data_IF_046039199565
#
_entry.id   IF_046039199565
#
_cell.length_a   1.000
_cell.length_b   1.000
_cell.length_c   1.000
_cell.angle_alpha   90.00
_cell.angle_beta   90.00
_cell.angle_gamma   90.00
#
_symmetry.space_group_name_H-M   'P 1'
#
loop_
_entity.id
_entity.type
_entity.pdbx_description
1 polymer ?
#
# COMPACT_ATOMS: atom_id res chain seq x y z
N UNK A 1 -63.76 -13.10 -43.06
CA UNK A 1 -63.98 -11.42 -42.55
C UNK A 1 -63.24 -10.56 -43.17
N UNK A 2 -63.65 -9.70 -44.11
CA UNK A 2 -62.33 -8.30 -44.26
C UNK A 2 -62.79 -7.17 -42.87
N UNK A 3 -62.00 -6.73 -42.94
CA UNK A 3 -61.92 -5.33 -42.14
C UNK A 3 -60.20 -4.78 -41.57
N UNK A 4 -59.37 -4.52 -42.50
CA UNK A 4 -59.17 -2.78 -42.47
C UNK A 4 -58.50 -2.20 -41.34
N UNK A 5 -57.61 -1.54 -41.20
CA UNK A 5 -57.27 -0.47 -40.37
C UNK A 5 -55.74 -0.29 -40.86
N UNK A 6 -55.87 1.54 -41.36
CA UNK A 6 -54.96 1.97 -41.88
C UNK A 6 -53.44 2.42 -40.87
N UNK A 7 -52.56 2.37 -41.42
CA UNK A 7 -50.93 3.56 -41.54
C UNK A 7 -51.85 4.52 -40.28
N UNK A 8 -50.48 4.69 -39.48
CA UNK A 8 -49.82 5.86 -38.82
C UNK A 8 -48.43 5.96 -39.20
N UNK A 9 -47.80 6.76 -39.26
CA UNK A 9 -46.81 7.19 -39.72
C UNK A 9 -46.05 7.79 -38.88
N UNK A 10 -44.63 7.73 -38.20
CA UNK A 10 -43.87 8.18 -37.32
C UNK A 10 -42.76 7.83 -36.28
N UNK A 11 -41.63 6.68 -37.18
CA UNK A 11 -41.09 6.63 -36.51
C UNK A 11 -39.37 7.58 -36.88
N UNK A 12 -39.40 8.47 -35.52
CA UNK A 12 -38.01 8.99 -35.49
C UNK A 12 -36.85 8.34 -35.30
N UNK A 13 -35.76 7.70 -36.60
CA UNK A 13 -35.02 7.20 -35.82
C UNK A 13 -33.98 8.11 -34.95
N UNK A 14 -34.03 8.01 -33.43
CA UNK A 14 -33.04 9.10 -32.69
C UNK A 14 -31.96 8.33 -33.15
N UNK A 15 -31.04 8.75 -33.75
CA UNK A 15 -29.42 8.50 -33.91
C UNK A 15 -28.92 8.97 -32.15
N UNK A 16 -28.64 7.90 -31.73
CA UNK A 16 -27.67 8.76 -30.19
C UNK A 16 -26.08 8.69 -30.82
N UNK A 17 -25.80 10.18 -31.21
CA UNK A 17 -24.83 10.25 -31.03
C UNK A 17 -24.04 9.97 -30.05
N UNK A 18 -22.82 8.93 -30.40
CA UNK A 18 -21.80 9.02 -29.18
C UNK A 18 -21.57 10.54 -28.58
N UNK A 19 -21.93 10.65 -27.28
CA UNK A 19 -20.75 11.67 -27.08
C UNK A 19 -19.43 11.24 -26.57
N UNK A 20 -18.42 12.14 -26.97
CA UNK A 20 -16.59 12.29 -26.74
C UNK A 20 -16.74 11.89 -25.57
N UNK A 21 -15.96 10.92 -25.23
CA UNK A 21 -15.42 10.58 -23.61
C UNK A 21 -14.62 12.09 -23.26
N UNK A 22 -15.57 12.95 -22.24
CA UNK A 22 -14.31 14.02 -21.76
C UNK A 22 -13.63 13.63 -20.62
N UNK A 23 -12.14 13.51 -20.79
CA UNK A 23 -11.50 13.10 -19.76
C UNK A 23 -11.90 14.06 -18.57
N UNK A 24 -11.68 14.00 -17.81
CA UNK A 24 -11.94 14.55 -16.27
C UNK A 24 -10.73 15.32 -16.18
N UNK A 25 -11.04 17.12 -16.23
CA UNK A 25 -10.20 18.13 -15.73
C UNK A 25 -9.90 17.70 -14.25
N UNK A 26 -8.51 17.22 -14.08
CA UNK A 26 -7.83 16.93 -12.80
C UNK A 26 -6.43 17.44 -13.25
N UNK A 27 -6.51 18.83 -12.43
CA UNK A 27 -4.91 19.15 -12.53
C UNK A 27 -4.18 18.47 -11.71
N UNK A 28 -2.84 18.35 -12.65
CA UNK A 28 -2.28 17.25 -12.32
C UNK A 28 -0.79 17.77 -11.21
N UNK A 29 -1.27 19.04 -10.67
CA UNK A 29 -1.37 19.52 -9.20
C UNK A 29 -1.23 19.16 -8.33
N UNK A 30 -2.47 18.47 -8.14
CA UNK A 30 -3.61 17.64 -7.30
C UNK A 30 -3.77 16.36 -6.93
N UNK A 31 -2.88 15.45 -7.43
CA UNK A 31 -2.53 14.03 -7.50
C UNK A 31 -0.92 13.78 -6.55
N UNK A 32 -1.64 13.24 -5.56
CA UNK A 32 -0.41 12.32 -4.98
C UNK A 32 0.42 11.71 -5.97
N UNK A 33 1.98 11.97 -6.02
CA UNK A 33 2.55 11.41 -7.27
C UNK A 33 2.60 11.89 -8.26
N UNK A 34 1.52 12.46 -8.91
CA UNK A 34 1.58 13.17 -10.00
C UNK A 34 2.61 13.40 -11.21
N UNK A 35 3.95 13.26 -10.86
CA UNK A 35 4.96 13.33 -11.37
C UNK A 35 5.91 11.82 -11.34
N UNK A 36 5.82 11.17 -10.60
CA UNK A 36 6.44 9.76 -10.59
C UNK A 36 6.49 8.56 -11.68
N UNK A 37 5.64 9.21 -12.92
CA UNK A 37 5.17 8.19 -14.19
C UNK A 37 6.02 9.17 -14.97
N UNK A 38 6.80 10.61 -14.87
CA UNK A 38 7.54 11.14 -15.81
C UNK A 38 8.78 10.63 -16.06
N UNK A 39 9.53 9.69 -15.95
CA UNK A 39 10.57 9.48 -16.22
C UNK A 39 10.77 8.37 -15.33
N UNK A 40 11.88 7.45 -15.93
CA UNK A 40 11.94 6.20 -15.17
C UNK A 40 12.35 5.88 -13.67
N UNK A 41 12.99 7.06 -13.28
CA UNK A 41 13.81 7.15 -11.83
C UNK A 41 12.78 8.51 -11.08
N UNK A 42 11.56 8.67 -11.69
CA UNK A 42 11.08 9.82 -10.89
C UNK A 42 10.53 9.47 -9.52
N UNK A 43 10.48 8.03 -9.03
CA UNK A 43 9.85 7.52 -7.70
C UNK A 43 11.41 7.49 -7.06
N UNK A 44 12.63 7.66 -7.23
CA UNK A 44 13.68 7.68 -6.18
C UNK A 44 13.20 9.21 -5.13
N UNK A 45 13.09 9.11 -4.20
CA UNK A 45 13.30 10.19 -2.94
C UNK A 45 11.78 10.67 -2.79
N UNK A 46 11.04 10.48 -4.20
CA UNK A 46 10.00 10.94 -4.09
C UNK A 46 8.34 10.58 -2.84
N UNK A 47 8.96 9.93 -2.11
CA UNK A 47 7.64 9.05 -1.33
C UNK A 47 7.53 10.27 -0.46
N UNK A 48 5.95 10.53 0.18
CA UNK A 48 5.57 10.95 0.96
C UNK A 48 5.75 10.44 2.21
N UNK A 49 5.48 11.48 3.50
CA UNK A 49 6.31 10.43 4.72
C UNK A 49 7.49 10.11 5.42
N UNK A 50 7.14 9.20 6.44
CA UNK A 50 8.49 8.36 7.19
C UNK A 50 9.14 7.91 5.58
N UNK A 51 9.06 7.35 4.50
CA UNK A 51 10.08 7.09 3.78
C UNK A 51 10.18 7.74 2.69
N UNK A 52 10.20 9.37 3.25
CA UNK A 52 10.55 10.43 1.99
C UNK A 52 12.61 10.26 1.63
N UNK A 53 13.09 9.09 2.39
CA UNK A 53 14.81 9.23 1.69
C UNK A 53 14.83 7.66 1.53
N UNK A 54 13.53 7.07 0.95
CA UNK A 54 13.53 6.04 -0.22
C UNK A 54 14.25 5.97 -1.47
N UNK A 55 15.21 5.87 -1.65
CA UNK A 55 15.88 6.20 -3.31
C UNK A 55 16.48 4.93 -4.02
N UNK A 56 15.52 3.74 -3.38
CA UNK A 56 16.09 2.34 -4.40
C UNK A 56 17.15 2.57 -5.23
N UNK A 57 16.73 1.76 -6.22
CA UNK A 57 18.07 1.59 -6.96
C UNK A 57 18.50 2.68 -7.82
N UNK A 58 18.34 4.24 -7.52
CA UNK A 58 18.62 5.36 -8.26
C UNK A 58 19.57 5.85 -9.06
N UNK A 59 21.05 5.11 -8.26
CA UNK A 59 22.18 5.43 -8.66
C UNK A 59 22.97 3.73 -9.48
N UNK A 60 21.94 3.15 -9.44
CA UNK A 60 22.59 1.42 -10.13
C UNK A 60 22.03 2.22 -11.75
N UNK A 61 22.53 1.10 -12.31
CA UNK A 61 22.22 0.20 -13.85
C UNK A 61 20.93 -0.21 -13.91
N UNK A 62 20.35 -0.41 -15.23
CA UNK A 62 18.91 -0.98 -15.36
C UNK A 62 19.52 -2.47 -15.24
N UNK A 63 18.70 -3.14 -14.62
CA UNK A 63 18.27 -4.54 -15.03
C UNK A 63 17.44 -5.03 -15.54
N UNK A 64 17.53 -5.74 -16.49
CA UNK A 64 15.97 -6.04 -17.10
C UNK A 64 15.67 -7.73 -16.64
N UNK A 65 14.46 -8.00 -16.07
CA UNK A 65 14.33 -9.51 -16.17
C UNK A 65 13.77 -9.65 -17.17
N UNK A 66 14.27 -11.19 -17.93
CA UNK A 66 13.21 -11.72 -18.89
C UNK A 66 12.98 -13.27 -18.70
N UNK A 67 13.56 -13.40 -17.81
CA UNK A 67 12.98 -14.86 -16.98
C UNK A 67 12.01 -14.99 -16.21
N UNK A 68 10.89 -15.58 -15.99
CA UNK A 68 9.82 -15.91 -14.42
C UNK A 68 9.61 -16.87 -14.33
N UNK A 69 11.18 -17.79 -14.34
CA UNK A 69 11.71 -18.52 -13.12
C UNK A 69 11.84 -17.96 -11.64
N UNK A 70 12.49 -19.08 -10.58
CA UNK A 70 12.67 -18.84 -9.52
C UNK A 70 13.74 -17.89 -9.35
N UNK A 71 14.79 -18.89 -10.08
CA UNK A 71 15.98 -18.58 -10.01
C UNK A 71 17.23 -18.65 -11.48
N UNK A 72 18.33 -18.51 -11.00
CA UNK A 72 18.91 -18.50 -12.50
C UNK A 72 19.44 -17.14 -13.43
N UNK A 73 19.75 -17.08 -14.82
CA UNK A 73 20.27 -15.20 -15.28
C UNK A 73 18.85 -15.20 -15.71
N UNK A 74 18.72 -14.18 -15.77
CA UNK A 74 18.02 -13.15 -15.95
C UNK A 74 16.39 -13.27 -15.48
N UNK A 75 16.29 -13.69 -14.06
CA UNK A 75 15.22 -13.45 -12.84
C UNK A 75 15.17 -12.45 -12.01
N UNK A 76 14.37 -12.07 -11.54
CA UNK A 76 13.85 -10.87 -10.29
C UNK A 76 14.98 -11.62 -9.17
N UNK A 77 15.45 -12.82 -8.84
CA UNK A 77 15.90 -13.12 -7.40
C UNK A 77 17.17 -13.07 -8.06
N UNK A 78 17.77 -13.27 -9.00
CA UNK A 78 19.56 -12.76 -9.31
C UNK A 78 19.27 -11.54 -8.93
N UNK A 79 19.01 -10.46 -9.24
CA UNK A 79 18.94 -8.99 -9.32
C UNK A 79 18.34 -8.72 -7.89
N UNK A 80 17.43 -9.12 -6.90
CA UNK A 80 17.57 -8.52 -5.82
C UNK A 80 18.59 -9.18 -5.04
N UNK A 81 19.08 -9.94 -5.24
CA UNK A 81 20.30 -10.91 -4.61
C UNK A 81 21.36 -10.03 -4.56
N UNK A 82 21.61 -9.31 -6.07
CA UNK A 82 23.20 -8.45 -6.24
C UNK A 82 23.12 -7.13 -5.27
N UNK A 83 24.46 -7.35 -4.91
CA UNK A 83 25.32 -6.44 -3.90
C UNK A 83 25.14 -4.86 -4.53
N UNK A 84 25.45 -4.41 -5.49
CA UNK A 84 25.28 -3.31 -6.16
C UNK A 84 23.76 -2.56 -6.40
N UNK A 85 23.56 -1.34 -6.54
CA UNK A 85 22.27 -0.69 -6.56
C UNK A 85 22.24 -1.11 -8.24
N UNK A 86 20.50 -1.21 -8.32
CA UNK A 86 20.28 -1.90 -9.43
C UNK A 86 18.31 -1.36 -9.28
N UNK A 87 18.08 -0.73 -10.61
CA UNK A 87 16.87 -0.54 -11.00
C UNK A 87 16.14 -1.37 -12.11
N UNK A 88 15.64 -2.57 -11.32
CA UNK A 88 15.13 -4.00 -12.04
C UNK A 88 13.71 -3.56 -12.61
N UNK A 89 13.57 -3.67 -13.54
CA UNK A 89 12.60 -3.55 -14.52
C UNK A 89 11.96 -5.11 -15.45
N UNK A 90 10.91 -4.74 -16.34
CA UNK A 90 10.58 -5.94 -16.25
C UNK A 90 10.56 -6.42 -17.99
N UNK A 91 11.30 -7.41 -18.71
CA UNK A 91 10.53 -7.53 -20.37
C UNK A 91 9.68 -8.49 -20.68
N UNK A 92 9.35 -9.51 -19.37
CA UNK A 92 8.19 -10.04 -19.62
C UNK A 92 7.00 -9.99 -18.48
N UNK A 93 5.84 -9.83 -18.49
CA UNK A 93 4.64 -10.01 -17.89
C UNK A 93 4.65 -11.38 -18.02
N UNK A 94 4.16 -12.10 -16.85
CA UNK A 94 3.54 -13.26 -15.87
C UNK A 94 3.43 -13.61 -14.20
N UNK A 95 3.57 -14.49 -13.98
CA UNK A 95 3.78 -15.27 -12.66
C UNK A 95 5.15 -15.66 -12.77
N UNK A 96 5.75 -15.20 -10.98
CA UNK A 96 7.13 -16.00 -10.75
C UNK A 96 6.31 -16.49 -9.76
N UNK A 97 6.95 -17.68 -9.23
CA UNK A 97 6.66 -18.55 -8.32
C UNK A 97 8.13 -18.68 -7.73
N UNK A 98 7.68 -17.80 -6.13
CA UNK A 98 9.03 -17.86 -5.67
C UNK A 98 9.14 -19.35 -4.52
N UNK A 99 10.04 -20.13 -4.93
CA UNK A 99 10.10 -21.28 -3.78
C UNK A 99 10.18 -21.13 -2.13
N UNK A 100 11.18 -20.37 -2.53
CA UNK A 100 11.75 -19.72 -1.19
C UNK A 100 11.43 -17.90 -1.25
N UNK A 101 11.32 -17.27 0.30
CA UNK A 101 11.17 -15.88 0.25
C UNK A 101 12.62 -15.64 -0.75
N UNK A 102 12.31 -14.38 -1.76
CA UNK A 102 12.84 -13.46 -2.11
C UNK A 102 13.44 -12.50 -1.49
N UNK A 103 14.86 -12.61 -1.20
CA UNK A 103 15.64 -11.80 -0.54
C UNK A 103 15.89 -10.57 -1.34
N UNK A 104 15.64 -9.42 -0.69
CA UNK A 104 15.73 -7.79 -1.56
C UNK A 104 17.16 -7.47 -0.94
N UNK A 105 17.99 -7.09 -1.45
CA UNK A 105 19.16 -6.39 -0.75
C UNK A 105 19.25 -4.76 -1.03
N UNK A 106 19.74 -4.08 -0.16
CA UNK A 106 19.69 -2.46 -0.63
C UNK A 106 19.65 -2.31 -1.83
N UNK A 107 19.39 -0.86 -1.57
CA UNK A 107 19.37 0.09 -3.02
C UNK A 107 19.10 -0.86 -4.31
N UNK A 108 17.62 -0.97 -3.63
CA UNK A 108 17.11 -1.63 -5.15
C UNK A 108 15.52 -0.76 -5.30
N UNK A 109 15.23 -1.34 -6.61
CA UNK A 109 13.95 -0.54 -7.02
C UNK A 109 13.52 -1.92 -7.66
N UNK A 110 12.33 -2.44 -7.62
CA UNK A 110 11.83 -3.19 -8.09
C UNK A 110 10.71 -2.45 -8.86
N UNK A 111 10.47 -2.35 -10.19
CA UNK A 111 9.28 -1.31 -11.30
C UNK A 111 9.05 -2.30 -11.68
N UNK A 112 7.65 -2.61 -11.73
CA UNK A 112 6.49 -3.26 -12.30
C UNK A 112 5.71 -2.64 -13.53
N UNK A 113 6.16 -1.25 -13.38
CA UNK A 113 5.71 -0.27 -14.71
C UNK A 113 5.94 -1.33 -15.51
N UNK A 114 4.88 -0.92 -17.10
CA UNK A 114 4.90 -1.52 -18.13
C UNK A 114 4.83 -3.02 -18.16
N UNK A 115 4.72 -3.69 -17.65
CA UNK A 115 4.61 -4.92 -17.21
C UNK A 115 3.42 -5.73 -16.32
N UNK A 116 2.91 -6.51 -16.44
CA UNK A 116 2.25 -7.32 -15.26
C UNK A 116 2.94 -8.54 -14.78
N UNK A 117 3.57 -8.02 -13.56
CA UNK A 117 4.19 -8.99 -12.95
C UNK A 117 3.68 -9.61 -11.57
N UNK A 118 2.88 -10.53 -11.26
CA UNK A 118 2.76 -11.58 -10.17
C UNK A 118 4.23 -12.35 -9.57
N UNK A 119 4.16 -11.61 -8.05
CA UNK A 119 4.42 -12.94 -7.23
C UNK A 119 3.63 -14.28 -6.43
N UNK A 120 4.09 -15.28 -6.58
CA UNK A 120 3.25 -16.57 -6.07
C UNK A 120 4.00 -17.15 -5.25
N UNK A 121 3.25 -17.94 -4.39
CA UNK A 121 4.25 -18.97 -3.44
C UNK A 121 4.87 -18.72 -2.12
N UNK A 122 5.79 -17.95 -2.29
CA UNK A 122 6.41 -16.61 -0.83
C UNK A 122 6.75 -15.30 -1.45
N UNK A 123 6.31 -14.75 -0.89
CA UNK A 123 6.55 -13.26 -0.73
C UNK A 123 7.87 -12.60 -1.42
N UNK A 124 8.20 -11.46 -0.91
CA UNK A 124 9.78 -10.69 -0.62
C UNK A 124 10.27 -10.57 0.77
N UNK A 125 11.57 -10.68 0.98
CA UNK A 125 12.20 -10.28 2.28
C UNK A 125 13.18 -9.31 2.72
N UNK A 126 12.62 -8.21 3.02
CA UNK A 126 13.70 -7.59 3.38
C UNK A 126 13.93 -7.48 4.90
N UNK A 127 15.32 -7.77 4.51
CA UNK A 127 16.14 -8.26 6.27
C UNK A 127 17.60 -7.54 6.18
N UNK A 128 17.84 -6.26 7.16
CA UNK A 128 19.18 -5.74 7.74
C UNK A 128 19.31 -5.16 6.11
N UNK A 129 18.60 -4.42 5.88
CA UNK A 129 18.77 -3.67 4.07
C UNK A 129 18.31 -1.89 4.35
N UNK A 130 18.27 -1.32 3.64
CA UNK A 130 17.77 0.31 2.96
C UNK A 130 17.68 0.43 1.95
N UNK A 131 16.75 1.35 1.84
CA UNK A 131 16.61 2.34 0.57
C UNK A 131 16.05 1.04 -0.72
N UNK A 132 14.67 0.81 -0.51
CA UNK A 132 14.52 -0.36 -1.44
C UNK A 132 12.45 0.53 -1.38
N UNK A 133 12.47 -0.04 -3.21
CA UNK A 133 11.53 0.52 -3.45
C UNK A 133 10.97 -0.30 -4.23
N UNK A 134 9.84 -0.73 -4.37
CA UNK A 134 8.76 -2.22 -4.53
C UNK A 134 7.25 -1.04 -5.20
N UNK A 135 7.57 -1.09 -6.59
CA UNK A 135 6.35 -0.26 -7.31
C UNK A 135 5.33 -0.85 -8.40
N UNK A 136 3.87 -1.28 -8.31
CA UNK A 136 3.35 -1.74 -9.50
C UNK A 136 3.70 -3.16 -9.66
N UNK A 137 3.59 -4.10 -8.62
CA UNK A 137 3.40 -5.28 -8.55
C UNK A 137 2.18 -5.88 -7.65
N UNK A 138 1.73 -7.34 -8.39
CA UNK A 138 0.97 -8.03 -7.71
C UNK A 138 1.18 -8.75 -6.86
N UNK A 139 1.02 -9.38 -5.97
CA UNK A 139 1.26 -10.31 -4.70
C UNK A 139 -0.28 -11.31 -4.62
N UNK A 140 -0.04 -12.67 -5.28
CA UNK A 140 -1.16 -13.71 -4.29
C UNK A 140 -0.73 -15.17 -4.09
N UNK A 141 -1.33 -15.82 -3.51
CA UNK A 141 -1.45 -16.70 -3.33
C UNK A 141 -0.13 -17.34 -2.74
N UNK A 142 0.07 -16.84 -1.34
CA UNK A 142 1.27 -16.89 -0.61
C UNK A 142 0.89 -18.14 0.45
N UNK A 143 1.79 -19.56 0.29
CA UNK A 143 1.09 -20.40 1.13
C UNK A 143 2.41 -21.07 1.57
N UNK A 144 1.95 -21.49 3.10
CA UNK A 144 2.76 -22.53 4.13
C UNK A 144 2.93 -21.75 5.34
N UNK A 145 3.47 -21.87 6.44
CA UNK A 145 3.71 -21.32 7.82
C UNK A 145 4.38 -19.93 7.37
N UNK A 146 4.22 -18.61 8.32
CA UNK A 146 4.68 -17.44 8.30
C UNK A 146 5.00 -17.23 6.74
N UNK A 147 4.31 -17.18 6.04
CA UNK A 147 4.40 -16.75 4.53
C UNK A 147 3.67 -15.38 4.39
N UNK A 148 4.57 -14.41 4.35
CA UNK A 148 3.62 -12.65 4.01
C UNK A 148 3.99 -12.40 2.83
N UNK A 149 3.51 -11.53 2.03
CA UNK A 149 3.76 -10.71 0.62
C UNK A 149 5.01 -9.88 1.00
N UNK A 150 5.22 -9.53 1.77
CA UNK A 150 6.02 -8.54 2.21
C UNK A 150 6.47 -8.08 3.22
N UNK A 151 7.38 -8.93 3.62
CA UNK A 151 7.93 -9.18 4.92
C UNK A 151 9.77 -8.40 5.21
N UNK A 152 9.26 -7.02 6.26
CA UNK A 152 10.04 -6.87 6.55
C UNK A 152 10.57 -6.89 8.15
N UNK A 153 12.02 -7.29 7.94
CA UNK A 153 12.62 -7.90 9.26
C UNK A 153 13.97 -8.42 9.20
N UNK A 154 14.57 -8.20 9.94
CA UNK A 154 14.64 -6.69 11.24
C UNK A 154 15.66 -5.33 10.30
N UNK A 155 15.62 -5.05 11.46
CA UNK A 155 16.42 -3.46 11.08
C UNK A 155 16.35 -2.66 9.91
N UNK A 156 15.55 -2.97 9.04
CA UNK A 156 15.48 -2.49 7.39
C UNK A 156 14.78 -1.02 7.76
N UNK A 157 14.89 -0.16 6.49
CA UNK A 157 14.88 1.34 6.81
C UNK A 157 14.89 1.71 5.34
N UNK A 158 14.35 2.90 5.19
CA UNK A 158 13.94 3.93 3.77
C UNK A 158 13.58 2.99 3.14
N UNK A 159 11.67 2.44 3.40
CA UNK A 159 11.69 2.02 2.28
C UNK A 159 9.95 1.99 1.88
N UNK A 160 10.13 1.87 0.27
CA UNK A 160 8.41 2.20 -0.25
C UNK A 160 7.92 1.16 -1.01
N UNK A 161 6.61 1.10 -0.42
CA UNK A 161 5.72 0.13 -1.60
C UNK A 161 4.80 1.09 -1.93
N UNK A 162 4.40 0.56 -2.88
CA UNK A 162 4.05 2.05 -3.87
C UNK A 162 3.00 1.00 -5.13
N UNK A 163 1.84 1.13 -5.22
CA UNK A 163 1.09 0.54 -6.27
C UNK A 163 0.69 -0.93 -6.68
N UNK A 164 0.96 -1.41 -5.40
CA UNK A 164 0.71 -2.99 -5.55
C UNK A 164 -0.37 -3.44 -4.83
N UNK A 165 -0.26 -4.20 -5.72
CA UNK A 165 -2.00 -4.92 -5.47
C UNK A 165 -1.32 -6.36 -4.30
N UNK A 166 -2.34 -6.64 -3.25
CA UNK A 166 -1.67 -7.78 -2.64
C UNK A 166 -3.26 -8.48 -2.01
N UNK A 167 -3.22 -9.44 -1.90
CA UNK A 167 -4.23 -10.44 -1.53
C UNK A 167 -3.91 -12.21 -1.25
N UNK A 168 -4.68 -12.56 -0.62
CA UNK A 168 -5.03 -14.17 -0.55
C UNK A 168 -3.43 -15.01 0.00
N UNK A 169 -2.81 -14.38 1.14
CA UNK A 169 -1.96 -14.99 1.90
C UNK A 169 -2.07 -15.97 2.61
N UNK A 170 -1.24 -17.20 3.42
CA UNK A 170 -1.72 -17.85 4.71
C UNK A 170 -1.91 -16.88 5.87
N UNK A 171 -0.95 -16.03 6.33
CA UNK A 171 -0.38 -15.25 7.05
C UNK A 171 -1.11 -14.05 7.17
N UNK A 172 0.60 -13.06 7.07
CA UNK A 172 0.14 -11.44 6.71
C UNK A 172 0.39 -11.31 5.31
N UNK A 173 -0.15 -9.95 5.07
CA UNK A 173 -0.09 -9.76 3.30
C UNK A 173 1.35 -8.30 3.74
N UNK A 174 1.57 -7.58 4.86
CA UNK A 174 2.57 -6.72 4.93
C UNK A 174 3.31 -6.95 6.75
N UNK A 175 4.26 -7.81 6.87
CA UNK A 175 4.41 -7.23 7.78
C UNK A 175 5.94 -6.32 8.35
N UNK A 176 5.98 -5.39 8.85
CA UNK A 176 6.97 -4.36 9.27
C UNK A 176 7.35 -4.52 11.10
N UNK A 177 8.35 -5.24 11.10
CA UNK A 177 8.79 -5.67 12.36
C UNK A 177 10.16 -5.43 13.22
N UNK A 178 10.52 -5.90 14.03
CA UNK A 178 11.73 -5.83 14.93
C UNK A 178 12.74 -4.60 14.53
N UNK A 179 11.98 -3.62 14.66
CA UNK A 179 13.02 -1.78 14.48
C UNK A 179 13.07 -1.47 13.03
N UNK A 180 12.15 -2.53 12.22
CA UNK A 180 12.02 -1.79 11.06
C UNK A 180 11.33 -0.17 10.68
N UNK A 181 12.07 0.56 10.15
CA UNK A 181 11.34 2.47 10.21
C UNK A 181 11.51 2.72 8.87
N UNK A 182 10.76 4.12 8.94
CA UNK A 182 11.45 4.82 8.08
C UNK A 182 10.14 4.47 6.68
N UNK A 183 9.35 4.05 6.97
CA UNK A 183 8.54 3.01 5.81
C UNK A 183 7.56 3.87 5.25
N UNK A 184 7.03 4.11 3.98
CA UNK A 184 5.65 4.37 3.28
C UNK A 184 5.00 3.68 2.72
N UNK A 185 3.72 2.87 2.98
CA UNK A 185 3.43 2.23 1.78
C UNK A 185 2.06 3.37 1.20
N UNK A 186 1.88 2.98 0.11
CA UNK A 186 0.93 4.16 -0.67
C UNK A 186 0.47 3.48 -1.61
N UNK A 187 -1.26 3.96 -2.06
CA UNK A 187 -1.84 3.56 -3.05
C UNK A 187 -1.76 2.20 -3.59
N UNK A 188 -1.66 1.50 -2.21
CA UNK A 188 -1.59 -0.53 -2.45
C UNK A 188 -3.09 -0.92 -2.45
N UNK A 189 -3.36 -1.81 -2.94
CA UNK A 189 -4.72 -2.40 -2.95
C UNK A 189 -4.58 -3.66 -2.10
N UNK A 190 -5.52 -3.80 -1.05
CA UNK A 190 -5.37 -4.88 -0.19
C UNK A 190 -6.82 -5.54 -0.30
N UNK A 191 -7.08 -6.61 -0.16
CA UNK A 191 -8.31 -7.55 -0.90
C UNK A 191 -8.32 -8.70 0.07
N UNK A 192 -9.38 -9.30 -0.33
CA UNK A 192 -9.53 -11.27 0.15
C UNK A 192 -8.17 -11.34 0.84
N UNK A 193 -8.55 -10.95 2.19
CA UNK A 193 -7.12 -11.63 3.07
C UNK A 193 -7.78 -10.99 4.55
N UNK A 194 -7.38 -12.36 5.78
CA UNK A 194 -7.34 -11.90 6.51
C UNK A 194 -6.94 -10.68 7.72
N UNK A 195 -5.15 -11.11 7.66
CA UNK A 195 -4.41 -10.56 8.56
C UNK A 195 -3.55 -9.34 7.86
N UNK A 196 -4.19 -8.45 7.55
CA UNK A 196 -3.23 -7.36 5.95
C UNK A 196 -2.21 -6.93 6.82
N UNK A 197 -2.02 -6.27 7.62
CA UNK A 197 -0.54 -5.34 7.67
C UNK A 197 -0.46 -5.49 9.48
N UNK A 198 0.85 -6.23 9.84
CA UNK A 198 1.50 -5.52 11.06
C UNK A 198 2.21 -4.99 11.16
N UNK A 199 2.34 -3.81 12.25
CA UNK A 199 3.38 -3.04 13.04
C UNK A 199 3.87 -3.26 14.11
N UNK A 200 4.99 -4.14 14.55
CA UNK A 200 5.34 -4.75 15.59
C UNK A 200 4.70 -5.41 16.39
N UNK A 201 5.39 -6.98 16.01
CA UNK A 201 4.85 -8.61 16.02
C UNK A 201 4.88 -8.77 17.66
N UNK A 202 5.41 -8.27 19.09
CA UNK A 202 6.02 -8.69 20.10
C UNK A 202 5.83 -7.70 21.06
N UNK A 203 5.09 -7.73 21.93
CA UNK A 203 5.07 -6.61 23.39
C UNK A 203 6.13 -7.15 24.03
N UNK A 204 6.77 -8.09 23.73
CA UNK A 204 8.68 -8.16 24.25
C UNK A 204 9.35 -7.65 23.40
N UNK A 205 9.36 -7.31 22.25
CA UNK A 205 10.33 -6.61 21.47
C UNK A 205 10.29 -5.15 21.71
N UNK A 206 10.10 -4.59 22.71
CA UNK A 206 10.35 -2.90 23.03
C UNK A 206 11.66 -2.09 22.50
N UNK A 207 12.05 -2.67 21.55
CA UNK A 207 13.03 -1.92 20.39
C UNK A 207 12.32 -1.12 19.37
N UNK A 208 11.24 -1.81 19.27
CA UNK A 208 9.89 -1.65 18.06
C UNK A 208 9.45 -0.23 17.93
N UNK A 209 9.47 0.50 19.45
CA UNK A 209 9.29 2.39 19.66
C UNK A 209 10.01 3.01 18.58
N UNK A 210 11.07 2.56 18.05
CA UNK A 210 11.36 3.44 16.80
C UNK A 210 10.38 3.07 15.45
N UNK A 211 9.80 2.29 15.10
CA UNK A 211 9.04 1.78 13.98
C UNK A 211 8.51 3.46 13.69
N UNK A 212 8.55 3.82 12.79
CA UNK A 212 7.77 5.20 11.94
C UNK A 212 7.28 4.47 10.45
N UNK A 213 6.08 4.51 10.07
CA UNK A 213 5.08 4.42 9.11
C UNK A 213 4.61 5.41 8.51
N UNK A 214 4.35 5.83 6.86
CA UNK A 214 3.33 5.70 6.99
C UNK A 214 2.47 5.54 5.97
N UNK A 215 0.69 5.25 5.71
CA UNK A 215 0.08 4.39 4.96
C UNK A 215 -0.99 6.02 4.37
N UNK A 216 -0.81 5.46 2.91
CA UNK A 216 -2.11 6.42 2.60
C UNK A 216 -2.74 6.47 1.24
N UNK A 217 -3.84 7.11 0.50
CA UNK A 217 -4.12 6.70 -0.25
C UNK A 217 -4.54 5.16 -0.41
N UNK A 218 -3.98 3.91 0.38
CA UNK A 218 -4.42 2.72 0.31
C UNK A 218 -6.17 2.24 0.08
N UNK A 219 -5.89 1.44 -0.34
CA UNK A 219 -7.72 0.47 -0.73
C UNK A 219 -7.90 -0.51 -0.03
N UNK A 220 -7.88 -0.73 1.54
CA UNK A 220 -8.68 -1.68 1.60
C UNK A 220 -9.85 -2.33 1.84
N UNK A 221 -10.18 -3.46 1.10
CA UNK A 221 -11.25 -3.50 -0.08
C UNK A 221 -11.73 -5.31 0.73
N UNK A 222 -12.94 -5.32 2.05
CA UNK A 222 -13.20 -6.36 2.15
C UNK A 222 -12.39 -6.82 2.73
N UNK A 223 -11.29 -6.63 3.74
CA UNK A 223 -10.21 -7.77 4.38
C UNK A 223 -10.43 -7.65 5.80
N UNK A 224 -9.94 -8.94 6.56
CA UNK A 224 -10.84 -8.72 7.93
C UNK A 224 -10.20 -8.17 9.14
N UNK A 225 -8.99 -7.94 9.21
CA UNK A 225 -8.84 -7.18 9.84
C UNK A 225 -7.04 -6.44 10.02
N UNK A 226 -6.63 -5.48 10.56
CA UNK A 226 -5.34 -4.95 10.65
C UNK A 226 -5.41 -4.22 9.45
N UNK A 227 -5.36 -3.00 9.52
CA UNK A 227 -4.96 -1.70 8.83
C UNK A 227 -4.61 -0.52 9.06
N UNK A 228 -4.04 -0.30 10.25
CA UNK A 228 -2.57 -1.56 10.41
C UNK A 228 -3.22 -2.62 11.89
N UNK A 229 -2.41 -3.18 12.57
CA UNK A 229 -2.51 -3.23 13.85
C UNK A 229 -0.98 -3.14 14.02
N UNK A 230 -0.86 -1.77 15.19
CA UNK A 230 0.42 -1.90 15.63
C UNK A 230 0.52 -1.75 17.30
N UNK A 231 2.10 -2.06 17.23
CA UNK A 231 2.49 -2.58 18.61
C UNK A 231 3.92 -1.04 18.68
N UNK A 232 4.11 -0.15 19.63
CA UNK A 232 4.90 0.63 19.80
C UNK A 232 5.42 1.90 19.17
N UNK A 233 5.06 1.53 17.61
CA UNK A 233 5.23 2.47 16.52
C UNK A 233 4.60 3.69 16.57
N UNK A 234 5.13 4.05 15.59
CA UNK A 234 4.22 5.63 15.33
C UNK A 234 3.39 5.52 13.65
N UNK A 235 2.58 5.62 13.41
CA UNK A 235 2.03 5.34 12.08
C UNK A 235 1.26 7.20 11.63
N UNK A 236 0.83 7.30 10.69
CA UNK A 236 0.57 8.09 10.33
C UNK A 236 -0.33 7.78 9.21
N UNK A 237 -1.84 7.43 8.90
CA UNK A 237 -2.53 7.11 8.29
C UNK A 237 -3.28 8.21 7.65
N UNK A 238 -3.08 8.02 6.81
CA UNK A 238 -4.53 9.45 5.72
C UNK A 238 -4.73 9.01 4.51
N UNK A 239 -5.71 9.45 4.10
CA UNK A 239 -6.78 9.19 3.05
C UNK A 239 -6.54 7.65 2.43
N UNK A 240 -6.98 6.84 3.58
CA UNK A 240 -7.49 5.69 2.70
C UNK A 240 -8.40 5.35 2.99
N UNK A 241 -8.69 4.59 1.96
CA UNK A 241 -10.66 3.66 1.86
C UNK A 241 -10.41 2.37 2.40
N UNK A 242 -11.23 2.39 3.79
CA UNK A 242 -11.19 1.47 4.14
C UNK A 242 -12.98 1.11 4.33
N UNK A 243 -12.74 -0.29 3.76
CA UNK A 243 -14.51 -0.74 3.69
C UNK A 243 -14.79 -2.51 4.30
N UNK A 244 -16.14 -2.42 4.62
CA UNK A 244 -16.63 -3.93 4.92
C UNK A 244 -15.51 -4.73 5.49
N UNK A 245 -14.66 -4.82 6.17
CA UNK A 245 -13.51 -5.62 7.33
C UNK A 245 -14.82 -6.40 8.14
N UNK A 246 -14.08 -7.64 8.39
CA UNK A 246 -14.40 -8.82 9.08
C UNK A 246 -14.52 -8.28 10.22
N UNK A 247 -13.73 -7.75 11.49
CA UNK A 247 -13.24 -7.75 13.11
C UNK A 247 -13.32 -6.21 12.98
N UNK A 248 -11.96 -5.83 12.70
CA UNK A 248 -11.50 -4.35 13.10
C UNK A 248 -11.00 -3.26 11.83
N UNK A 249 -11.19 -1.96 11.65
CA UNK A 249 -10.29 -1.41 10.83
C UNK A 249 -8.87 -1.44 11.22
N UNK A 250 -8.68 -0.61 11.93
CA UNK A 250 -7.27 -0.50 12.90
C UNK A 250 -7.32 -1.06 14.55
N UNK A 251 -6.28 -1.53 14.60
CA UNK A 251 -6.02 -1.55 15.98
C UNK A 251 -4.60 -1.03 16.64
N UNK A 252 -4.76 -0.16 17.90
CA UNK A 252 -3.79 0.36 18.55
C UNK A 252 -4.20 -0.46 19.50
N UNK A 253 -2.29 -0.86 19.66
CA UNK A 253 -2.36 -2.03 20.63
C UNK A 253 -0.98 -1.16 21.57
N UNK A 254 -0.15 -1.92 22.95
CA UNK A 254 0.77 -1.42 23.29
C UNK A 254 1.73 -0.41 22.89
N UNK A 255 1.51 0.91 23.59
CA UNK A 255 2.65 1.65 23.31
C UNK A 255 2.20 2.25 22.02
N UNK A 256 1.25 1.88 21.03
CA UNK A 256 1.21 2.62 19.88
C UNK A 256 0.73 4.17 19.75
N UNK A 257 1.43 4.39 18.88
CA UNK A 257 0.83 6.37 17.93
C UNK A 257 0.34 5.93 16.89
N UNK A 258 -1.13 6.64 16.51
CA UNK A 258 -1.55 6.23 15.30
C UNK A 258 -2.41 7.48 15.35
N UNK A 259 -2.00 8.72 14.20
CA UNK A 259 -2.54 9.69 13.73
C UNK A 259 -3.32 8.73 12.42
N UNK A 260 -4.79 9.52 12.63
CA UNK A 260 -5.88 9.06 11.22
C UNK A 260 -6.35 10.21 11.06
N UNK A 261 -6.38 10.15 9.48
CA UNK A 261 -6.31 11.75 8.93
C UNK A 261 -7.00 11.56 7.84
N UNK A 262 -8.35 12.02 7.53
CA UNK A 262 -9.05 12.70 6.22
C UNK A 262 -9.08 10.60 5.78
N UNK A 263 -9.17 9.93 6.10
CA UNK A 263 -9.85 8.34 5.68
C UNK A 263 -11.12 7.86 5.68
N UNK A 264 -11.31 7.33 4.71
CA UNK A 264 -12.96 7.09 4.48
C UNK A 264 -13.18 5.60 5.33
N UNK A 265 -14.05 5.45 6.53
CA UNK A 265 -13.82 4.02 6.85
C UNK A 265 -15.10 3.56 6.61
N UNK A 266 -15.97 2.88 5.48
CA UNK A 266 -17.53 2.47 4.99
C UNK A 266 -17.60 1.01 5.86
N UNK A 267 -18.28 0.95 7.05
CA UNK A 267 -18.61 0.14 7.56
C UNK A 267 -19.45 -1.06 6.70
N UNK A 268 -19.13 -2.96 6.85
CA UNK A 268 -19.85 -3.33 6.67
C UNK A 268 -20.82 -4.05 7.32
N UNK A 269 -21.00 -5.11 7.62
CA UNK A 269 -21.63 -6.03 8.60
C UNK A 269 -21.22 -5.49 10.40
N UNK A 270 -19.83 -5.58 10.17
CA UNK A 270 -19.19 -5.50 11.42
C UNK A 270 -18.46 -3.39 11.28
N UNK A 271 -19.28 -3.05 12.58
CA UNK A 271 -18.73 -1.56 12.52
C UNK A 271 -17.70 -1.31 13.33
N UNK A 272 -16.76 -1.56 13.91
CA UNK A 272 -15.27 -1.01 14.86
C UNK A 272 -14.60 -0.88 13.66
N UNK A 273 -14.04 0.41 13.46
CA UNK A 273 -13.30 0.50 13.01
C UNK A 273 -12.08 0.76 13.74
N UNK A 274 -12.09 1.64 15.31
CA UNK A 274 -11.04 1.63 16.01
C UNK A 274 -11.28 1.02 16.98
N UNK A 275 -10.09 -0.74 17.19
CA UNK A 275 -9.75 -1.23 17.91
C UNK A 275 -8.88 -1.23 19.30
N UNK A 276 -8.17 -1.14 20.64
CA UNK A 276 -7.41 -1.33 21.25
C UNK A 276 -7.32 -2.68 22.11
N UNK A 277 -5.76 -3.14 21.94
CA UNK A 277 -5.72 -3.84 22.64
C UNK A 277 -4.44 -3.25 24.14
N UNK A 278 -5.21 -4.27 24.88
CA UNK A 278 -4.09 -4.09 26.30
C UNK A 278 -3.25 -4.99 26.59
N UNK A 279 -2.13 -4.99 26.45
CA UNK A 279 -0.86 -6.14 26.26
C UNK A 279 0.51 -5.57 27.36
N UNK A 280 1.43 -5.96 27.63
CA UNK A 280 1.96 -6.19 28.61
C UNK A 280 3.59 -5.71 27.80
N UNK A 281 4.24 -4.70 28.64
CA UNK A 281 5.21 -4.13 27.32
C UNK A 281 6.30 -5.51 28.24
N UNK A 282 7.43 -5.78 27.40
CA UNK A 282 8.56 -6.91 28.15
C UNK A 282 9.30 -6.29 29.55
N UNK A 283 9.39 -4.82 29.26
CA UNK A 283 10.32 -4.08 30.34
C UNK A 283 9.01 -2.37 30.76
N UNK A 284 7.68 -3.17 31.19
CA UNK A 284 7.02 -2.42 31.87
C UNK A 284 6.45 -3.13 32.93
N UNK A 285 5.70 -2.85 34.16
CA UNK A 285 5.40 -3.52 35.10
C UNK A 285 3.62 -3.45 35.00
N UNK A 286 3.40 -2.53 34.21
CA UNK A 286 2.29 -2.61 33.85
C UNK A 286 1.39 -2.73 33.01
N UNK A 287 0.06 -3.96 31.82
CA UNK A 287 0.02 -3.49 30.96
C UNK A 287 -0.63 -2.20 30.22
N UNK A 288 -0.59 -1.95 28.95
CA UNK A 288 -0.94 -0.62 28.41
C UNK A 288 -1.42 -0.89 27.27
N UNK A 289 -2.35 0.22 26.82
CA UNK A 289 -2.68 0.17 25.40
C UNK A 289 -2.40 1.09 24.01
N UNK A 290 -2.60 1.47 23.20
CA UNK A 290 -1.98 2.36 22.19
C UNK A 290 -3.24 3.52 22.45
N UNK A 291 -2.82 4.58 21.33
CA UNK A 291 -2.90 5.90 21.01
C UNK A 291 -3.91 6.28 20.25
N UNK A 292 -5.12 6.55 19.58
CA UNK A 292 -5.49 7.11 18.24
C UNK A 292 -5.77 8.84 18.02
N UNK A 293 -5.34 9.03 17.28
CA UNK A 293 -5.62 10.56 16.94
C UNK A 293 -6.62 10.67 16.11
N UNK A 294 -8.00 10.91 15.42
CA UNK A 294 -8.57 11.43 14.22
C UNK A 294 -9.37 12.66 14.07
N UNK A 295 -8.71 12.40 13.05
CA UNK A 295 -8.90 14.56 12.02
C UNK A 295 -9.18 14.55 10.68
N UNK A 296 -10.55 14.78 10.52
CA UNK A 296 -11.24 14.92 9.85
C UNK A 296 -11.50 13.36 8.49
N UNK A 297 -11.58 12.09 9.64
CA UNK A 297 -12.12 11.39 9.08
C UNK A 297 -13.71 10.95 8.87
N UNK A 298 -13.85 10.25 7.83
CA UNK A 298 -15.56 9.43 7.37
C UNK A 298 -15.40 8.65 7.73
N UNK A 299 -17.02 8.38 8.72
CA UNK A 299 -17.10 6.61 9.25
C UNK A 299 -18.57 6.92 8.92
N UNK A 300 -18.65 6.13 7.53
CA UNK A 300 -19.87 5.89 7.00
C UNK A 300 -20.41 4.88 7.38
N UNK A 301 -21.88 3.98 6.87
CA UNK A 301 -22.71 2.96 7.37
C UNK A 301 -22.63 2.56 8.45
N UNK A 302 -22.75 3.50 9.79
CA UNK A 302 -22.18 3.44 11.28
C UNK A 302 -21.21 2.84 12.30
N UNK A 303 -20.05 2.99 11.21
CA UNK A 303 -18.73 2.56 11.46
C UNK A 303 -18.67 3.55 12.96
N UNK A 304 -17.54 2.69 13.72
CA UNK A 304 -17.74 3.64 15.18
C UNK A 304 -15.94 3.54 15.32
N UNK A 305 -15.58 5.00 15.15
CA UNK A 305 -14.41 4.75 15.67
C UNK A 305 -13.72 5.92 16.65
N UNK A 306 -13.96 5.70 17.81
CA UNK A 306 -13.51 6.64 18.95
C UNK A 306 -12.23 6.94 19.28
N UNK A 307 -11.35 7.94 18.92
CA UNK A 307 -9.85 8.20 19.45
C UNK A 307 -9.93 7.86 20.76
N UNK A 308 -8.89 7.59 21.36
CA UNK A 308 -8.01 7.51 22.87
C UNK A 308 -6.91 7.92 23.09
N UNK A 309 -6.61 8.92 24.14
CA UNK A 309 -5.69 9.53 24.29
C UNK A 309 -4.66 10.28 23.19
N UNK A 310 -5.85 11.23 22.38
CA UNK A 310 -5.21 11.85 21.24
C UNK A 310 -3.88 12.74 21.49
N UNK A 311 -3.82 13.09 23.16
CA UNK A 311 -2.85 14.15 22.98
C UNK A 311 -1.66 13.50 23.15
N UNK A 312 -1.46 12.20 23.27
CA UNK A 312 -0.06 11.58 23.06
C UNK A 312 0.34 10.73 21.90
N UNK A 313 -0.31 11.23 20.86
CA UNK A 313 0.02 10.94 19.38
C UNK A 313 0.93 11.62 18.88
N UNK A 314 1.60 11.38 18.40
CA UNK A 314 3.21 12.49 17.52
C UNK A 314 2.39 13.03 16.74
N UNK A 315 3.19 14.01 16.21
CA UNK A 315 3.16 15.64 15.47
C UNK A 315 3.41 14.91 13.81
N UNK A 316 3.33 15.16 12.77
CA UNK A 316 4.19 14.97 11.68
C UNK A 316 5.33 15.89 11.37
N UNK A 317 4.59 17.13 11.12
CA UNK A 317 5.51 18.18 11.09
C UNK A 317 6.67 17.90 11.90
N UNK A 318 6.85 17.03 12.60
CA UNK A 318 8.19 17.35 13.78
C UNK A 318 9.00 16.28 12.75
N UNK A 319 8.48 15.52 11.93
CA UNK A 319 9.34 14.48 10.90
C UNK A 319 9.27 14.83 9.98
N UNK A 320 8.39 15.61 8.79
CA UNK A 320 8.48 15.74 7.76
C UNK A 320 7.39 17.08 7.49
N UNK A 321 7.92 17.73 6.38
CA UNK A 321 7.44 19.20 6.18
C UNK A 321 6.22 19.20 5.41
N UNK A 322 5.90 18.59 4.38
CA UNK A 322 4.35 18.55 4.25
C UNK A 322 4.27 17.18 3.66
N UNK A 323 2.92 16.84 3.19
CA UNK A 323 1.96 15.55 2.75
C UNK A 323 0.69 16.49 2.44
N UNK A 324 0.32 15.19 0.88
CA UNK A 324 -0.71 15.89 0.30
C UNK A 324 -2.31 15.18 0.78
N UNK A 325 -3.47 16.00 1.49
CA UNK A 325 -4.07 16.04 2.13
C UNK A 325 -5.66 16.52 1.34
N UNK A 326 -6.39 14.98 1.17
CA UNK A 326 -7.79 15.85 0.64
C UNK A 326 -8.72 15.30 1.82
N UNK A 327 -9.84 16.34 1.95
CA UNK A 327 -10.79 15.43 2.43
C UNK A 327 -11.77 14.63 2.44
N UNK A 328 -11.76 13.58 3.31
CA UNK A 328 -12.56 12.86 3.49
C UNK A 328 -13.84 12.61 2.85
N UNK A 329 -14.41 12.00 1.73
CA UNK A 329 -15.45 12.19 0.79
C UNK A 329 -15.29 10.98 0.14
N UNK A 330 -16.69 11.17 -1.35
CA UNK A 330 -17.35 10.50 -2.52
C UNK A 330 -15.69 10.81 -3.45
N UNK A 331 -15.22 11.75 -3.34
CA UNK A 331 -14.48 12.20 -4.11
C UNK A 331 -12.98 11.60 -4.07
N UNK A 332 -12.87 11.42 -2.92
CA UNK A 332 -11.46 10.67 -2.41
C UNK A 332 -11.92 9.29 -2.87
N UNK A 333 -12.69 8.82 -2.57
CA UNK A 333 -12.93 7.30 -2.29
C UNK A 333 -12.94 6.64 -3.93
N UNK A 334 -13.23 7.97 -5.21
CA UNK A 334 -13.37 8.22 -6.15
C UNK A 334 -11.85 7.67 -6.84
N UNK A 335 -11.00 8.71 -6.41
CA UNK A 335 -9.76 8.69 -6.55
C UNK A 335 -9.12 7.28 -6.06
N UNK A 336 -9.02 6.78 -4.82
CA UNK A 336 -8.10 5.86 -4.65
C UNK A 336 -8.58 4.44 -5.21
N UNK A 337 -9.95 4.23 -5.23
CA UNK A 337 -10.19 3.48 -6.04
C UNK A 337 -9.98 3.64 -7.74
N UNK A 338 -9.64 4.28 -8.22
CA UNK A 338 -8.93 4.65 -9.41
C UNK A 338 -6.73 4.58 -9.89
N UNK A 339 -6.76 5.20 -8.66
CA UNK A 339 -4.85 4.85 -8.35
C UNK A 339 -4.43 3.74 -7.33
N UNK A 340 -5.30 2.84 -6.61
CA UNK A 340 -4.43 2.34 -5.77
C UNK A 340 -4.54 1.11 -6.66
N UNK A 341 -3.32 -0.06 -6.09
CA UNK A 341 -3.50 -1.61 -6.63
C UNK A 341 -2.42 -1.63 -8.13
N UNK A 342 -2.33 -2.64 -8.42
CA UNK A 342 -1.42 -2.30 -10.00
C UNK A 342 -2.25 -1.37 -11.17
N UNK A 343 -1.59 -0.71 -11.46
CA UNK A 343 -2.30 0.07 -12.73
C UNK A 343 -1.52 -0.52 -13.99
N UNK A 344 -2.37 -0.46 -15.13
CA UNK A 344 -1.91 -0.63 -16.33
C UNK A 344 -1.00 0.48 -17.02
N UNK A 345 0.11 0.98 -16.76
CA UNK A 345 0.74 1.95 -17.33
C UNK A 345 2.15 1.95 -18.02
N UNK A 346 2.19 2.56 -18.92
CA UNK A 346 4.22 2.30 -19.60
C UNK A 346 5.16 2.19 -19.03
N UNK A 347 6.31 1.76 -19.04
CA UNK A 347 7.51 1.70 -18.23
C UNK A 347 7.92 3.20 -18.74
N UNK A 348 7.75 4.18 -17.80
CA UNK A 348 8.92 5.80 -18.71
C UNK A 348 10.15 5.44 -18.94
N UNK A 349 11.05 6.17 -19.51
CA UNK A 349 11.67 6.44 -20.17
C UNK A 349 12.88 7.00 -19.07
N UNK A 350 14.48 6.13 -19.26
CA UNK A 350 15.21 6.35 -18.43
C UNK A 350 15.55 7.91 -18.81
N UNK A 351 15.29 8.80 -18.95
CA UNK A 351 15.55 10.38 -19.06
C UNK A 351 16.56 10.67 -18.01
N UNK A 352 17.11 11.78 -17.88
CA UNK A 352 18.08 12.41 -16.67
C UNK A 352 16.45 13.38 -16.31
N UNK A 353 16.42 13.79 -14.82
CA UNK A 353 15.64 14.52 -14.33
C UNK A 353 15.67 15.59 -15.13
N UNK A 354 15.19 16.69 -15.21
CA UNK A 354 15.71 17.82 -15.56
C UNK A 354 15.29 19.22 -14.37
#
# INVERSE_FOLDING_TARGET
MRACCCWGKGESVIHLASRPYRKPEWTMESEPYGNVDWCLRALAGAAEGFGQKSVGGLNGEIYHVTSLADQGPGTLREACKKKEPLWIVFEVSGIIHLETYCRVASYKTIDGRGQRVKLMGKGLQLKDCEHVIICNLEFEAGRGHDVDGIQMKPSSKHIWVDRCTLQDFDDGLIDITRKCTNITVSRCHFLKHDKTMLIGADPNHVEDRCIQVTIHHCWFDGTRQRHPRVRFGKVHLYNNYTRNWGIYAVCASVEAQILSQCNVYEAGTNRTAFEYYTEKAGDRDHPATGSIRSEGDAFLKGAIGEPRNPQAVFKPELFYPHWTLEPAGEALVKKICSIAGWQECVLPPDTPLH
#
